data_IF_288559467357
#
_entry.id   IF_288559467357
#
_cell.length_a   1.000
_cell.length_b   1.000
_cell.length_c   1.000
_cell.angle_alpha   90.00
_cell.angle_beta   90.00
_cell.angle_gamma   90.00
#
_symmetry.space_group_name_H-M   'P 1'
#
loop_
_entity.id
_entity.type
_entity.pdbx_description
1 polymer ?
#
# COMPACT_ATOMS: atom_id res chain seq x y z
N UNK A 1 8.48 11.35 2.95
CA UNK A 1 8.30 10.18 2.05
C UNK A 1 7.14 9.69 3.02
N UNK A 2 5.88 9.34 2.84
CA UNK A 2 5.18 8.71 3.18
C UNK A 2 4.92 6.95 3.26
N UNK A 3 4.76 6.00 3.61
CA UNK A 3 5.02 4.66 3.08
C UNK A 3 3.83 4.26 1.88
N UNK A 4 3.09 5.51 2.04
CA UNK A 4 1.99 5.10 0.67
C UNK A 4 2.75 5.59 -0.29
N UNK A 5 3.48 6.94 -0.34
CA UNK A 5 4.06 6.78 -1.83
C UNK A 5 5.16 6.30 -1.98
N UNK A 6 5.61 5.51 -1.37
CA UNK A 6 6.65 4.05 -1.61
C UNK A 6 5.94 3.08 -2.08
N UNK A 7 4.82 3.06 -1.84
CA UNK A 7 3.77 1.67 -2.01
C UNK A 7 3.38 1.98 -3.47
N UNK A 8 2.90 3.74 -3.52
CA UNK A 8 2.40 3.96 -4.95
C UNK A 8 3.50 3.99 -5.91
N UNK A 9 4.69 4.35 -5.79
CA UNK A 9 6.19 4.25 -6.41
C UNK A 9 6.25 2.94 -6.74
N UNK A 10 6.13 1.87 -5.81
CA UNK A 10 6.87 0.63 -6.27
C UNK A 10 5.62 0.28 -7.04
N UNK A 11 4.50 0.35 -6.76
CA UNK A 11 2.94 0.16 -7.91
C UNK A 11 3.21 0.77 -9.17
N UNK A 12 3.40 1.83 -9.46
CA UNK A 12 3.87 2.10 -10.65
C UNK A 12 4.80 1.28 -11.73
N UNK A 13 6.44 1.21 -11.05
CA UNK A 13 7.13 0.65 -11.16
C UNK A 13 7.34 -0.57 -11.92
N UNK A 14 6.31 -1.19 -11.15
CA UNK A 14 5.83 -2.55 -11.56
C UNK A 14 4.53 -2.83 -12.50
N UNK A 15 4.15 -1.83 -12.63
CA UNK A 15 2.87 -1.46 -13.55
C UNK A 15 1.85 -2.35 -12.87
N UNK A 16 1.46 -2.16 -11.58
CA UNK A 16 0.15 -2.97 -10.92
C UNK A 16 -0.67 -2.15 -10.85
N UNK A 17 -2.29 -2.53 -10.96
CA UNK A 17 -2.98 -1.79 -10.42
C UNK A 17 -3.37 -2.20 -9.11
N UNK A 18 -4.20 -1.10 -8.07
CA UNK A 18 -4.44 -1.01 -6.72
C UNK A 18 -5.03 -2.62 -6.76
N UNK A 19 -5.62 -3.28 -7.12
CA UNK A 19 -5.89 -4.39 -7.23
C UNK A 19 -5.43 -5.52 -7.03
N UNK A 20 -4.53 -5.63 -8.42
CA UNK A 20 -3.64 -6.70 -8.59
C UNK A 20 -2.46 -6.45 -7.18
N UNK A 21 -1.79 -5.12 -6.70
CA UNK A 21 -0.83 -5.08 -5.20
C UNK A 21 -2.21 -5.71 -4.72
N UNK A 22 -2.69 -5.53 -4.06
CA UNK A 22 -4.15 -6.24 -2.83
C UNK A 22 -4.04 -7.67 -2.83
N UNK A 23 -4.18 -7.96 -4.21
CA UNK A 23 -4.07 -9.61 -4.43
C UNK A 23 -2.68 -10.06 -4.01
N UNK A 24 -1.56 -9.31 -4.35
CA UNK A 24 -0.40 -10.04 -3.97
C UNK A 24 0.46 -9.73 -2.52
N UNK A 25 -0.68 -8.82 -1.69
CA UNK A 25 -0.07 -8.46 -0.03
C UNK A 25 -0.88 -9.00 0.41
N UNK A 26 -1.80 -9.72 -0.09
CA UNK A 26 -3.23 -10.39 0.79
C UNK A 26 -4.33 -9.03 1.63
N UNK A 27 -4.24 -8.06 1.26
CA UNK A 27 -4.96 -6.49 1.69
C UNK A 27 -6.11 -6.69 1.12
N UNK A 28 -7.06 -5.75 1.23
CA UNK A 28 -8.31 -5.11 0.55
C UNK A 28 -7.53 -3.97 -0.14
N UNK A 29 -8.30 -3.53 -1.21
CA UNK A 29 -8.13 -2.83 -2.26
C UNK A 29 -8.66 -1.28 -1.66
N UNK A 30 -9.30 -1.38 -0.87
CA UNK A 30 -9.74 -0.02 -0.03
C UNK A 30 -8.78 0.09 0.80
N UNK A 31 -8.35 -0.88 1.73
CA UNK A 31 -7.22 -0.82 2.52
C UNK A 31 -5.50 -0.46 1.93
N UNK A 32 -5.29 -0.68 0.86
CA UNK A 32 -4.36 -0.03 -0.04
C UNK A 32 -4.43 0.97 -0.60
N UNK A 33 -6.07 1.95 -0.91
CA UNK A 33 -6.02 2.70 -1.33
C UNK A 33 -5.94 4.02 0.08
N UNK A 34 -6.63 3.50 1.02
CA UNK A 34 -6.53 4.42 2.67
C UNK A 34 -4.90 4.44 3.03
N UNK A 35 -4.15 3.91 2.50
CA UNK A 35 -2.49 3.68 2.47
C UNK A 35 -2.31 4.56 1.52
N UNK A 36 -2.30 4.36 0.13
CA UNK A 36 -1.75 5.74 -0.54
C UNK A 36 -2.45 6.89 -0.22
N UNK A 37 -3.45 6.98 0.30
CA UNK A 37 -3.87 8.34 0.76
C UNK A 37 -3.39 9.18 1.85
N UNK A 38 -2.67 8.01 2.67
CA UNK A 38 -2.05 8.78 3.93
C UNK A 38 -2.99 8.59 4.74
N UNK A 39 -4.40 8.07 4.84
CA UNK A 39 -5.39 7.77 6.14
C UNK A 39 -4.92 6.74 6.85
N UNK A 40 -4.77 6.03 6.15
CA UNK A 40 -3.68 4.74 6.88
C UNK A 40 -2.57 4.71 7.10
N UNK A 41 -1.61 5.41 8.03
CA UNK A 41 -0.43 5.14 8.57
C UNK A 41 -0.43 3.99 8.97
N UNK A 42 0.27 3.31 8.19
CA UNK A 42 0.84 1.59 8.94
C UNK A 42 1.70 2.51 9.58
N UNK A 43 1.20 3.12 10.74
CA UNK A 43 2.26 3.18 12.00
C UNK A 43 3.12 1.98 12.03
N UNK A 44 4.47 1.68 12.00
CA UNK A 44 5.62 0.77 12.31
C UNK A 44 5.42 -0.19 12.72
N UNK A 45 4.48 -0.06 14.07
CA UNK A 45 3.70 -0.62 14.89
C UNK A 45 3.18 -1.78 14.25
N UNK A 46 2.22 -2.12 12.64
CA UNK A 46 1.62 -3.17 12.47
C UNK A 46 3.12 -4.11 11.33
N UNK A 47 4.21 -3.36 10.97
CA UNK A 47 5.27 -4.30 10.66
C UNK A 47 6.48 -4.76 11.72
N UNK A 48 5.75 -5.41 12.82
CA UNK A 48 6.37 -6.27 13.91
C UNK A 48 5.11 -7.51 14.02
N UNK A 49 5.60 -8.76 13.11
CA UNK A 49 5.66 -10.02 13.21
C UNK A 49 6.83 -10.79 12.21
#
# INVERSE_FOLDING_TARGET
>A
MSIGEKIKKSRNEKSLSLRELAVKVDLSASFLSQIEQGKASPSIENLKK
#
